data_IF_795619918832
#
_entry.id   IF_795619918832
#
_cell.length_a   1.000
_cell.length_b   1.000
_cell.length_c   1.000
_cell.angle_alpha   90.00
_cell.angle_beta   90.00
_cell.angle_gamma   90.00
#
_symmetry.space_group_name_H-M   'P 1'
#
loop_
_entity.id
_entity.type
_entity.pdbx_description
1 polymer ?
#
# COMPACT_ATOMS: atom_id res chain seq x y z
N UNK A 1 -6.46 5.15 -2.62
CA UNK A 1 -5.86 5.92 -3.32
C UNK A 1 -6.62 7.12 -4.18
N UNK A 2 -6.85 8.57 -4.24
CA UNK A 2 -7.30 9.54 -4.87
C UNK A 2 -7.05 10.37 -5.58
N UNK A 3 -7.30 10.94 -6.75
CA UNK A 3 -6.59 12.26 -7.72
C UNK A 3 -7.36 13.10 -7.38
N UNK A 4 -6.14 13.87 -6.64
CA UNK A 4 -7.22 15.47 -6.74
C UNK A 4 -6.42 16.27 -8.05
N UNK A 5 -7.23 17.11 -8.47
CA UNK A 5 -6.81 17.99 -9.67
C UNK A 5 -6.67 19.44 -9.45
N UNK A 6 -6.30 20.11 -10.00
CA UNK A 6 -6.17 21.47 -9.75
C UNK A 6 -7.23 22.12 -9.38
N UNK A 7 -8.29 21.75 -10.08
CA UNK A 7 -9.36 22.17 -10.18
C UNK A 7 -10.58 21.79 -8.43
N UNK A 8 -9.81 20.94 -7.51
CA UNK A 8 -10.48 20.38 -6.66
C UNK A 8 -11.22 19.51 -6.84
N UNK A 9 -11.28 18.72 -8.00
CA UNK A 9 -12.24 17.67 -8.11
C UNK A 9 -11.26 16.17 -7.37
N UNK A 10 -12.29 15.36 -6.80
CA UNK A 10 -11.42 14.52 -6.22
C UNK A 10 -11.93 13.09 -6.94
N UNK A 11 -11.00 11.76 -7.95
CA UNK A 11 -11.56 10.87 -8.30
C UNK A 11 -11.25 9.65 -7.23
N UNK A 12 -11.52 8.71 -7.05
CA UNK A 12 -11.25 7.74 -6.45
C UNK A 12 -10.55 6.38 -7.31
N UNK A 13 -9.30 6.21 -7.34
CA UNK A 13 -8.34 5.67 -8.12
C UNK A 13 -8.57 4.19 -7.86
N UNK A 14 -8.53 4.15 -6.43
CA UNK A 14 -8.61 2.16 -6.04
C UNK A 14 -8.62 2.43 -4.49
N UNK A 15 -9.78 1.80 -3.72
CA UNK A 15 -9.61 1.57 -2.46
C UNK A 15 -9.70 -0.28 -2.14
N UNK A 16 -9.47 -1.18 -3.04
CA UNK A 16 -9.24 -2.69 -2.96
C UNK A 16 -8.35 -3.19 -3.56
N UNK A 17 -7.75 -4.76 -3.56
CA UNK A 17 -7.16 -5.36 -4.11
C UNK A 17 -7.61 -6.42 -3.90
N UNK A 18 -7.69 -7.85 -5.02
CA UNK A 18 -7.92 -8.87 -4.25
C UNK A 18 -9.42 -9.58 -3.72
N UNK A 19 -10.37 -8.39 -3.73
CA UNK A 19 -12.17 -8.56 -3.26
C UNK A 19 -11.36 -7.97 -1.79
N UNK A 20 -10.59 -7.51 -0.99
CA UNK A 20 -10.00 -6.57 -0.22
C UNK A 20 -9.58 -5.18 -0.04
N UNK A 21 -10.75 -5.01 1.07
CA UNK A 21 -10.52 -3.37 1.31
C UNK A 21 -9.14 -2.74 1.85
N UNK A 22 -8.38 -1.74 1.58
CA UNK A 22 -7.62 -1.40 2.37
C UNK A 22 -8.07 -0.57 3.35
N UNK A 23 -7.41 -0.85 4.61
CA UNK A 23 -7.70 -0.35 5.95
C UNK A 23 -6.77 0.33 6.72
N UNK A 24 -5.56 0.66 6.34
CA UNK A 24 -4.24 1.14 6.75
C UNK A 24 -3.22 1.24 5.96
N UNK A 25 -3.05 1.97 4.62
CA UNK A 25 -2.32 2.19 3.93
C UNK A 25 -1.35 3.15 4.89
N UNK A 26 0.15 3.15 4.09
CA UNK A 26 0.92 3.68 5.13
C UNK A 26 1.98 4.40 4.09
N UNK A 27 3.16 3.40 3.72
CA UNK A 27 4.52 3.81 2.35
C UNK A 27 3.61 4.07 1.71
N UNK A 28 4.24 4.72 0.37
CA UNK A 28 4.15 5.18 -0.99
C UNK A 28 5.31 5.78 -1.52
N UNK A 29 5.85 5.06 -2.95
CA UNK A 29 6.70 5.46 -3.76
C UNK A 29 6.47 5.29 -5.03
N UNK A 30 7.29 5.81 -6.00
CA UNK A 30 6.56 6.08 -7.71
C UNK A 30 7.78 6.04 -8.02
N UNK A 31 7.50 4.99 -8.77
CA UNK A 31 9.04 4.61 -10.22
C UNK A 31 9.05 5.38 -11.39
N UNK A 32 9.79 5.87 -12.13
CA UNK A 32 9.69 5.69 -13.06
C UNK A 32 9.02 6.38 -13.84
N UNK A 33 8.54 4.64 -14.47
CA UNK A 33 7.68 4.50 -15.21
C UNK A 33 6.15 5.44 -14.75
N UNK A 34 5.70 5.50 -13.84
CA UNK A 34 4.58 6.00 -13.05
C UNK A 34 3.97 5.00 -12.05
N UNK A 35 4.33 3.91 -12.12
CA UNK A 35 3.57 2.85 -11.12
C UNK A 35 4.20 3.25 -9.36
N UNK A 36 2.88 3.38 -9.16
CA UNK A 36 2.70 3.63 -7.65
C UNK A 36 2.81 2.30 -6.97
N UNK A 37 3.87 2.11 -6.10
CA UNK A 37 4.30 1.07 -5.00
C UNK A 37 3.57 1.64 -3.49
N UNK A 38 2.94 0.96 -2.89
CA UNK A 38 2.05 1.54 -1.32
C UNK A 38 2.26 0.23 -0.47
N UNK A 39 2.34 0.16 0.71
CA UNK A 39 1.83 -0.72 1.46
C UNK A 39 0.23 -0.42 1.84
N UNK A 40 -0.02 -1.39 2.80
CA UNK A 40 -1.10 -1.86 3.33
C UNK A 40 -1.36 -2.41 4.50
N UNK A 41 -0.31 -1.39 5.86
CA UNK A 41 -0.16 -2.46 7.13
C UNK A 41 -0.95 -3.16 7.52
N UNK A 42 -1.46 -3.08 7.52
CA UNK A 42 -3.22 -4.17 8.05
C UNK A 42 -4.13 -3.76 7.13
N UNK A 43 -4.82 -5.37 6.40
CA UNK A 43 -6.35 -4.80 5.69
C UNK A 43 -7.64 -5.21 6.47
N UNK A 44 -7.04 -5.23 7.78
CA UNK A 44 -8.08 -5.65 9.16
C UNK A 44 -8.01 -5.23 9.91
N UNK A 45 -7.07 -4.05 10.62
CA UNK A 45 -7.16 -2.96 11.64
C UNK A 45 -6.98 -1.51 11.08
N UNK A 46 -7.91 -0.57 11.23
CA UNK A 46 -7.36 1.00 11.02
C UNK A 46 -6.37 1.30 11.90
N UNK A 47 -5.73 2.67 11.25
CA UNK A 47 -4.83 3.57 12.63
C UNK A 47 -5.46 3.35 13.82
N UNK A 48 -6.01 3.68 14.07
CA UNK A 48 -6.84 4.05 15.70
C UNK A 48 -7.20 2.62 16.37
N UNK A 49 -6.99 1.44 15.25
CA UNK A 49 -7.13 -0.37 16.12
C UNK A 49 -5.81 -0.89 16.23
N UNK A 50 -4.60 0.04 15.51
CA UNK A 50 -3.19 -0.25 15.09
C UNK A 50 -2.78 -1.23 16.20
N UNK A 51 -3.06 -1.13 17.20
CA UNK A 51 -2.09 -1.90 18.57
C UNK A 51 -2.53 -3.19 18.45
N UNK A 52 -3.81 -3.33 18.04
CA UNK A 52 -4.87 -4.60 17.77
C UNK A 52 -3.62 -5.47 16.63
N UNK A 53 -3.60 -4.84 15.74
CA UNK A 53 -3.18 -5.93 14.78
C UNK A 53 -1.85 -6.26 15.30
N UNK A 54 -0.36 -5.31 15.94
CA UNK A 54 0.46 -5.72 16.64
C UNK A 54 0.43 -6.13 17.88
N UNK A 55 -0.54 -6.54 18.77
CA UNK A 55 -0.57 -7.40 19.27
C UNK A 55 -1.47 -8.57 18.89
N UNK A 56 -2.06 -8.93 17.55
CA UNK A 56 -2.91 -10.20 17.10
C UNK A 56 -1.63 -11.29 16.47
N UNK A 57 -0.16 -10.28 16.64
CA UNK A 57 0.67 -10.95 15.64
C UNK A 57 0.55 -11.62 14.31
N UNK A 58 0.13 -11.25 13.56
CA UNK A 58 -0.78 -12.17 12.38
C UNK A 58 -0.42 -11.27 11.15
N UNK A 59 -0.21 -11.98 10.17
CA UNK A 59 0.90 -11.41 8.88
C UNK A 59 -0.40 -10.60 7.95
N UNK A 60 -1.26 -9.41 9.04
CA UNK A 60 -2.23 -8.64 7.92
C UNK A 60 -2.16 -7.28 6.68
N UNK A 61 -0.42 -7.55 6.33
CA UNK A 61 0.02 -6.76 5.95
C UNK A 61 0.20 -7.04 4.30
N UNK A 62 -0.07 -5.82 3.23
CA UNK A 62 0.31 -6.42 1.98
C UNK A 62 1.47 -4.89 1.16
N UNK A 63 2.01 -5.71 0.07
CA UNK A 63 2.56 -4.75 -0.34
C UNK A 63 2.13 -5.24 -2.00
N UNK A 64 1.81 -3.06 -2.39
CA UNK A 64 0.79 -3.31 -3.30
C UNK A 64 1.28 -2.53 -4.94
N UNK A 65 1.04 -2.74 -5.78
CA UNK A 65 1.39 -1.58 -6.83
C UNK A 65 -0.23 -1.47 -7.87
N UNK A 66 0.30 0.32 -8.16
CA UNK A 66 -1.06 0.84 -9.06
C UNK A 66 -0.75 1.33 -10.02
N UNK A 67 -1.41 0.47 -11.18
CA UNK A 67 -1.04 1.00 -12.93
C UNK A 67 -1.55 2.56 -12.92
N UNK A 68 -1.54 3.54 -13.19
CA UNK A 68 -2.44 4.83 -13.42
C UNK A 68 -2.82 4.50 -14.75
N UNK A 69 -2.37 3.91 -16.00
CA UNK A 69 -2.84 3.85 -17.28
C UNK A 69 -3.58 2.80 -18.11
N UNK A 70 -3.67 1.41 -16.40
CA UNK A 70 -4.74 1.06 -16.84
C UNK A 70 -5.78 0.60 -15.24
N UNK A 71 -5.26 1.31 -14.74
CA UNK A 71 -6.37 1.52 -13.72
C UNK A 71 -6.32 0.48 -12.88
N UNK A 72 -5.24 -0.37 -12.55
CA UNK A 72 -5.43 -1.78 -12.42
C UNK A 72 -4.52 -1.82 -10.83
N UNK A 73 -4.49 -2.22 -9.36
CA UNK A 73 -4.14 -2.65 -8.37
C UNK A 73 -3.69 -4.04 -8.38
N UNK A 74 -2.18 -4.52 -7.98
CA UNK A 74 -1.92 -5.69 -7.99
C UNK A 74 -1.64 -5.96 -6.13
N UNK A 75 -1.61 -6.78 -6.03
CA UNK A 75 -0.71 -7.31 -4.60
C UNK A 75 0.54 -8.17 -4.84
N UNK A 76 1.75 -7.71 -4.61
CA UNK A 76 2.89 -8.11 -4.85
C UNK A 76 3.68 -8.93 -4.07
N UNK A 77 3.22 -8.68 -2.78
CA UNK A 77 3.80 -9.45 -1.23
C UNK A 77 2.49 -9.33 -0.74
N UNK A 78 1.70 -10.34 -0.20
CA UNK A 78 0.92 -10.75 1.04
C UNK A 78 1.78 -11.43 2.21
N UNK A 79 0.85 -11.65 2.96
CA UNK A 79 1.48 -12.08 4.55
C UNK A 79 2.30 -11.14 5.20
N UNK A 80 2.51 -9.87 4.93
CA UNK A 80 3.51 -8.89 6.22
C UNK A 80 3.19 -8.92 7.18
N UNK A 81 4.08 -8.61 8.46
CA UNK A 81 4.02 -8.65 9.46
C UNK A 81 3.75 -6.66 9.48
N UNK A 82 2.64 -5.93 9.72
CA UNK A 82 2.22 -4.64 9.56
C UNK A 82 3.73 -4.20 8.54
N UNK A 83 2.97 -4.23 7.49
CA UNK A 83 3.80 -3.38 6.36
C UNK A 83 4.16 -1.94 6.24
N UNK A 84 5.16 -1.65 6.42
CA UNK A 84 5.25 -0.23 6.87
C UNK A 84 5.90 0.96 5.55
N UNK A 85 7.19 0.76 5.22
CA UNK A 85 7.38 1.37 3.83
C UNK A 85 7.70 0.79 3.17
N UNK A 86 7.57 1.75 1.86
CA UNK A 86 8.28 0.93 0.70
C UNK A 86 9.33 2.38 0.08
N UNK A 87 10.20 1.83 -0.52
CA UNK A 87 11.09 2.49 -1.46
C UNK A 87 11.36 1.67 -2.98
N UNK A 88 11.44 2.71 -3.86
CA UNK A 88 12.42 2.01 -5.27
C UNK A 88 13.59 2.48 -5.47
N UNK A 89 14.08 1.76 -6.27
CA UNK A 89 15.35 1.64 -6.13
C UNK A 89 16.12 3.25 -7.16
N UNK A 90 17.05 4.12 -6.88
CA UNK A 90 17.66 5.09 -7.48
C UNK A 90 17.48 4.44 -9.12
N UNK A 91 18.06 3.33 -9.66
CA UNK A 91 18.42 2.65 -10.56
C UNK A 91 17.12 1.72 -11.12
N UNK A 92 15.84 1.90 -10.27
CA UNK A 92 14.89 1.25 -10.79
C UNK A 92 14.70 -0.41 -10.97
N UNK A 93 15.88 -1.13 -10.27
CA UNK A 93 16.24 -2.53 -10.63
C UNK A 93 15.54 -3.13 -9.10
N UNK A 94 15.11 -2.53 -8.06
CA UNK A 94 14.60 -2.61 -6.85
C UNK A 94 13.68 -2.12 -6.16
N UNK A 95 12.55 -2.87 -5.16
CA UNK A 95 11.79 -2.40 -4.53
C UNK A 95 12.06 -2.31 -2.99
N UNK A 96 12.31 -2.21 -1.93
CA UNK A 96 12.68 -1.96 -0.65
C UNK A 96 11.44 -2.08 0.01
N UNK A 97 11.01 -3.26 0.91
CA UNK A 97 9.56 -2.39 2.01
C UNK A 97 10.11 -3.07 3.49
N UNK A 98 9.20 -2.38 4.31
CA UNK A 98 9.72 -3.01 5.48
C UNK A 98 8.67 -3.64 6.54
N UNK A 99 8.38 -4.66 7.47
CA UNK A 99 7.82 -4.75 8.26
C UNK A 99 8.25 -4.21 9.60
N UNK A 100 6.92 -3.61 10.74
CA UNK A 100 7.67 -3.10 11.52
C UNK A 100 7.94 -3.86 12.95
N UNK A 101 7.22 -4.84 12.99
CA UNK A 101 6.92 -6.03 13.85
C UNK A 101 7.16 -7.15 13.30
N UNK A 102 8.20 -8.08 13.72
CA UNK A 102 8.20 -9.50 14.06
C UNK A 102 8.54 -10.46 14.57
#
# INVERSE_FOLDING_TARGET
MLKVSPDRKVELLTDAAEGLRFALTDGVDVAADGTVYFTDASYKYSLQNHMADILEARPHGRLLSFDPSTGRTAVLVRDLYFANGVAVSPDQSSLIYCETVV
#
